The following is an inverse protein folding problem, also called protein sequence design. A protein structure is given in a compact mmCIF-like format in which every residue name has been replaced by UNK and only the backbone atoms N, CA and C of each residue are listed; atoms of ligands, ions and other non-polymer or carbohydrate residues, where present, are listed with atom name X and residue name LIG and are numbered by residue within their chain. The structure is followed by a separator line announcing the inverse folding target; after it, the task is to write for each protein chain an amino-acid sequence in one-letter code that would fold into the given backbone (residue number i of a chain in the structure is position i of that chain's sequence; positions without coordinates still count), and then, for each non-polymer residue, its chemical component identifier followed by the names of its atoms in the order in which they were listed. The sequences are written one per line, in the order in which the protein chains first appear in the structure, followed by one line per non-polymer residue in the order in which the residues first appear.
data_IF_487264240696
#
_entry.id   IF_487264240696
#
_cell.length_a   1.000
_cell.length_b   1.000
_cell.length_c   1.000
_cell.angle_alpha   90.00
_cell.angle_beta   90.00
_cell.angle_gamma   90.00
#
_symmetry.space_group_name_H-M   'P 1'
#
loop_
_entity.id
_entity.type
_entity.pdbx_description
1 polymer ?
#
# COMPACT_ATOMS: atom_id res chain seq x y z
N UNK A 1 -4.98 5.57 22.04
CA UNK A 1 -4.46 4.26 21.11
C UNK A 1 -4.07 4.99 20.19
N UNK A 2 -4.31 6.18 19.33
CA UNK A 2 -3.51 6.65 17.98
C UNK A 2 -2.89 7.39 17.88
N UNK A 3 -2.51 7.33 19.07
CA UNK A 3 -1.11 9.40 19.81
C UNK A 3 -0.03 9.69 18.83
N UNK A 4 0.25 10.38 18.21
CA UNK A 4 1.40 10.79 17.61
C UNK A 4 2.88 10.30 17.74
N UNK A 5 3.27 9.97 19.57
CA UNK A 5 4.54 9.25 20.30
C UNK A 5 4.59 7.83 19.48
N UNK A 6 3.43 7.60 19.10
CA UNK A 6 3.89 5.99 18.49
C UNK A 6 3.85 6.26 17.10
N UNK A 7 4.13 6.96 16.12
CA UNK A 7 4.27 7.51 15.08
C UNK A 7 5.97 6.48 14.42
N UNK A 8 7.16 7.59 15.64
CA UNK A 8 8.44 7.12 15.13
C UNK A 8 8.62 6.05 16.35
N UNK A 9 8.69 5.09 15.20
CA UNK A 9 8.87 3.32 15.75
C UNK A 9 10.65 3.14 15.74
N UNK A 10 10.83 3.21 14.67
CA UNK A 10 12.63 2.91 14.60
C UNK A 10 13.20 3.56 15.39
N UNK A 11 12.92 4.61 16.37
CA UNK A 11 13.73 5.55 17.33
C UNK A 11 13.22 4.50 18.51
N UNK A 12 12.67 3.67 18.95
CA UNK A 12 11.92 3.47 20.08
C UNK A 12 11.60 1.73 19.74
N UNK A 13 12.57 1.33 19.62
CA UNK A 13 12.57 -0.62 19.17
C UNK A 13 12.49 -1.16 20.37
N UNK A 14 12.78 -0.38 21.25
CA UNK A 14 13.14 -1.12 23.17
C UNK A 14 11.69 -0.76 23.90
N UNK A 15 10.96 0.15 23.69
CA UNK A 15 9.86 0.73 24.44
C UNK A 15 8.68 0.49 23.57
N UNK A 16 8.43 -0.30 22.40
CA UNK A 16 6.96 -1.36 21.83
C UNK A 16 6.61 -2.07 22.96
N UNK A 17 5.34 -2.10 23.35
CA UNK A 17 4.88 -2.86 24.56
C UNK A 17 4.13 -3.55 22.94
N UNK A 18 3.60 -5.27 23.68
CA UNK A 18 2.91 -6.23 23.08
C UNK A 18 1.26 -5.93 22.75
N UNK A 19 0.65 -5.01 23.20
CA UNK A 19 -0.33 -4.36 23.24
C UNK A 19 -0.21 -3.31 22.28
N UNK A 20 0.97 -2.30 22.06
CA UNK A 20 0.92 -1.37 21.14
C UNK A 20 1.26 -2.37 19.58
N UNK A 21 1.81 -3.66 19.49
CA UNK A 21 2.53 -4.20 18.56
C UNK A 21 0.79 -4.60 18.07
N UNK A 22 0.02 -4.99 18.97
CA UNK A 22 -1.40 -5.81 18.81
C UNK A 22 -2.64 -4.99 18.06
N UNK A 23 -2.46 -3.54 18.47
CA UNK A 23 -3.18 -2.63 17.98
C UNK A 23 -2.92 -2.43 16.46
N UNK A 24 -1.57 -2.22 16.21
CA UNK A 24 -0.55 -1.87 14.87
C UNK A 24 -1.02 -2.80 14.04
N UNK A 25 -1.03 -4.28 14.44
CA UNK A 25 -1.52 -5.29 13.64
C UNK A 25 -2.79 -5.44 13.13
N UNK A 26 -4.00 -5.05 14.34
CA UNK A 26 -4.94 -5.22 14.18
C UNK A 26 -5.58 -3.98 13.01
N UNK A 27 -4.84 -2.61 13.64
CA UNK A 27 -4.95 -1.55 12.61
C UNK A 27 -4.83 -1.45 11.36
N UNK A 28 -3.88 -2.53 10.94
CA UNK A 28 -3.18 -2.73 9.94
C UNK A 28 -4.06 -3.77 8.96
N UNK A 29 -4.63 -4.95 9.82
CA UNK A 29 -5.53 -5.48 8.91
C UNK A 29 -6.82 -5.27 8.70
N UNK A 30 -7.48 -4.57 9.55
CA UNK A 30 -8.73 -4.15 9.62
C UNK A 30 -8.85 -2.77 8.26
N UNK A 31 -7.62 -1.82 8.27
CA UNK A 31 -7.46 -0.76 6.92
C UNK A 31 -7.27 -1.36 5.80
N UNK A 32 -6.62 -2.54 5.76
CA UNK A 32 -5.89 -3.17 4.17
C UNK A 32 -7.54 -4.12 3.75
N UNK A 33 -8.29 -4.76 4.73
CA UNK A 33 -9.18 -5.29 4.46
C UNK A 33 -10.61 -4.30 3.99
N UNK A 34 -11.03 -3.46 5.14
CA UNK A 34 -11.58 -2.13 4.56
C UNK A 34 -11.35 -1.59 3.03
N UNK A 35 -10.36 -1.20 3.04
CA UNK A 35 -9.71 -0.59 1.77
C UNK A 35 -10.10 -1.82 0.49
N UNK A 36 -9.79 -3.11 0.79
CA UNK A 36 -9.69 -3.94 -0.46
C UNK A 36 -11.56 -3.85 -0.54
N UNK A 37 -12.44 -4.70 0.33
CA UNK A 37 -13.48 -4.42 -0.19
C UNK A 37 -14.39 -3.11 -0.20
N UNK A 38 -14.53 -1.57 0.28
CA UNK A 38 -14.47 -0.76 -0.33
C UNK A 38 -14.24 -0.61 -1.94
N UNK A 39 -13.35 -0.91 -1.93
CA UNK A 39 -12.81 -0.91 -3.52
C UNK A 39 -13.37 -1.56 -4.65
N UNK A 40 -13.53 -2.89 -4.10
CA UNK A 40 -14.37 -4.34 -4.43
C UNK A 40 -15.61 -3.70 -5.00
N UNK A 41 -16.25 -3.40 -3.74
CA UNK A 41 -18.13 -3.18 -3.54
C UNK A 41 -18.10 -1.95 -5.07
N UNK A 42 -17.34 -0.72 -4.84
CA UNK A 42 -17.51 0.70 -5.86
C UNK A 42 -17.51 -0.38 -7.26
N UNK A 43 -16.56 -1.13 -7.78
CA UNK A 43 -15.69 -1.75 -8.48
C UNK A 43 -17.01 -2.27 -8.93
N UNK A 44 -17.83 -3.41 -8.58
CA UNK A 44 -18.69 -4.13 -8.33
C UNK A 44 -20.18 -3.96 -8.83
N UNK A 45 -20.21 -2.96 -8.22
CA UNK A 45 -21.49 -2.14 -8.41
C UNK A 45 -21.77 -1.17 -9.85
N UNK A 46 -20.37 -0.95 -10.06
CA UNK A 46 -20.25 0.14 -11.20
C UNK A 46 -19.95 -0.49 -12.21
N UNK A 47 -19.73 -1.61 -12.28
CA UNK A 47 -20.22 -3.12 -13.17
C UNK A 47 -21.23 -3.13 -13.77
N UNK A 48 -22.42 -3.99 -12.40
CA UNK A 48 -23.34 -4.12 -12.89
C UNK A 48 -24.14 -3.12 -13.22
N UNK A 49 -24.37 -1.67 -13.07
CA UNK A 49 -24.46 -0.61 -13.47
C UNK A 49 -24.48 -0.57 -15.29
N UNK A 50 -22.94 -0.56 -15.54
CA UNK A 50 -22.70 -0.08 -16.75
C UNK A 50 -22.90 -1.47 -17.47
N UNK A 51 -22.83 -3.11 -16.98
CA UNK A 51 -23.54 -3.65 -17.76
C UNK A 51 -25.23 -3.67 -17.90
N UNK A 52 -26.08 -3.46 -17.09
CA UNK A 52 -27.50 -3.20 -17.11
C UNK A 52 -28.04 -2.32 -17.85
N UNK A 53 -27.09 -1.11 -18.40
CA UNK A 53 -26.95 -0.35 -19.43
C UNK A 53 -26.94 -0.65 -20.80
N UNK A 54 -26.58 -1.80 -20.86
CA UNK A 54 -25.78 -2.33 -22.06
C UNK A 54 -24.66 -1.06 -23.14
N UNK A 55 -23.99 -0.48 -21.81
CA UNK A 55 -22.74 0.16 -22.65
C UNK A 55 -21.54 -0.01 -22.57
N UNK A 56 -21.36 -1.35 -22.04
CA UNK A 56 -20.48 -2.73 -21.41
C UNK A 56 -20.41 -3.94 -21.72
N UNK A 57 -19.52 -4.39 -21.75
CA UNK A 57 -19.54 -6.04 -21.98
C UNK A 57 -19.10 -6.64 -20.79
N UNK A 58 -18.99 -7.87 -19.93
CA UNK A 58 -18.71 -8.70 -19.22
C UNK A 58 -16.77 -8.79 -19.21
N UNK A 59 -16.35 -8.95 -20.43
CA UNK A 59 -15.11 -9.11 -21.07
C UNK A 59 -14.23 -7.85 -20.78
N UNK A 60 -14.79 -6.72 -20.50
CA UNK A 60 -14.38 -5.34 -20.56
C UNK A 60 -13.83 -4.96 -19.17
N UNK A 61 -14.75 -5.41 -18.07
CA UNK A 61 -14.30 -5.62 -16.88
C UNK A 61 -13.30 -6.19 -16.34
N UNK A 62 -11.77 -5.83 -16.09
CA UNK A 62 -10.64 -6.64 -15.66
C UNK A 62 -10.82 -6.36 -13.92
N UNK A 63 -10.23 -7.52 -13.67
CA UNK A 63 -10.29 -7.80 -12.35
C UNK A 63 -9.47 -6.84 -11.55
N UNK A 64 -9.96 -5.57 -10.67
CA UNK A 64 -9.35 -4.49 -9.97
C UNK A 64 -8.32 -5.28 -9.02
N UNK A 65 -8.11 -6.38 -8.81
CA UNK A 65 -7.27 -6.72 -7.75
C UNK A 65 -6.57 -7.65 -8.74
N UNK A 66 -4.95 -7.80 -8.32
CA UNK A 66 -4.24 -9.08 -8.99
C UNK A 66 -4.61 -10.32 -7.77
N UNK A 67 -4.32 -11.84 -8.32
CA UNK A 67 -3.96 -12.80 -7.24
C UNK A 67 -2.87 -12.70 -5.61
N UNK A 68 -3.58 -13.37 -4.24
CA UNK A 68 -2.92 -12.69 -3.26
C UNK A 68 -1.49 -13.96 -3.24
N UNK A 69 -1.46 -14.59 -4.37
CA UNK A 69 -0.06 -15.53 -4.69
C UNK A 69 0.91 -14.66 -4.76
N UNK A 70 0.90 -13.64 -5.60
CA UNK A 70 1.46 -12.44 -6.22
C UNK A 70 2.31 -11.52 -4.68
N UNK A 71 1.61 -11.68 -3.51
CA UNK A 71 1.78 -10.74 -2.42
C UNK A 71 3.15 -11.00 -1.65
N UNK A 72 3.80 -11.81 -2.38
CA UNK A 72 5.27 -12.17 -2.04
C UNK A 72 6.55 -11.61 -1.73
N UNK A 73 6.33 -10.10 -2.46
CA UNK A 73 7.18 -9.10 -1.98
C UNK A 73 6.55 -7.98 -2.08
N UNK A 74 6.98 -6.28 -1.88
CA UNK A 74 6.29 -5.75 -2.04
C UNK A 74 6.10 -4.94 -3.46
N UNK A 75 7.27 -5.44 -3.88
CA UNK A 75 6.81 -5.22 -5.87
C UNK A 75 5.65 -5.83 -6.17
N UNK A 76 6.00 -7.15 -6.14
CA UNK A 76 4.40 -8.11 -6.16
C UNK A 76 3.52 -7.47 -5.92
N UNK A 77 3.07 -7.00 -4.31
CA UNK A 77 2.04 -6.26 -4.16
C UNK A 77 1.59 -5.00 -4.53
N UNK A 78 2.74 -3.84 -4.74
CA UNK A 78 2.26 -3.12 -5.60
C UNK A 78 2.30 -2.64 -6.92
N UNK A 79 2.91 -3.92 -7.79
CA UNK A 79 2.75 -3.76 -9.44
C UNK A 79 2.01 -5.03 -9.98
N UNK A 80 1.17 -5.91 -9.62
CA UNK A 80 0.51 -6.92 -9.75
C UNK A 80 -0.46 -7.23 -8.68
N UNK A 81 -0.74 -7.06 -7.34
CA UNK A 81 -1.81 -6.77 -6.66
C UNK A 81 -3.13 -6.15 -6.72
N UNK A 82 -2.34 -4.76 -6.13
CA UNK A 82 -2.85 -3.49 -5.89
C UNK A 82 -3.57 -2.53 -7.14
N UNK A 83 -4.53 -2.03 -6.99
CA UNK A 83 -4.74 -1.31 -8.35
C UNK A 83 -4.45 -1.51 -9.51
N UNK A 84 -4.81 -2.21 -10.41
CA UNK A 84 -4.31 -2.67 -11.70
C UNK A 84 -5.10 -1.47 -13.04
N UNK A 85 -6.18 -1.03 -12.35
CA UNK A 85 -6.57 -0.40 -13.24
C UNK A 85 -6.52 1.36 -13.16
N UNK A 86 -5.18 1.93 -12.11
CA UNK A 86 -4.95 3.12 -11.75
C UNK A 86 -3.64 3.24 -11.64
N UNK A 87 -2.72 2.56 -12.49
CA UNK A 87 -1.60 2.24 -12.56
C UNK A 87 -1.01 3.00 -13.65
N UNK A 88 -1.37 2.92 -14.94
CA UNK A 88 -1.32 4.08 -15.83
C UNK A 88 -1.16 5.18 -15.24
N UNK A 89 -2.23 5.39 -14.90
CA UNK A 89 -3.03 7.83 -14.21
C UNK A 89 -1.53 7.80 -13.44
N UNK A 90 -0.93 7.42 -12.77
CA UNK A 90 0.82 7.45 -11.79
C UNK A 90 1.91 7.02 -12.91
N UNK A 91 1.56 5.78 -13.62
CA UNK A 91 3.27 5.74 -14.26
C UNK A 91 3.10 6.41 -15.32
N UNK A 92 2.73 7.12 -16.12
CA UNK A 92 2.90 7.87 -17.33
C UNK A 92 3.11 9.05 -16.91
N UNK A 93 2.77 10.03 -16.18
CA UNK A 93 3.60 10.93 -15.96
C UNK A 93 4.84 10.77 -15.46
N UNK A 94 4.98 10.00 -14.06
CA UNK A 94 6.22 9.33 -13.16
C UNK A 94 7.50 9.61 -14.47
N UNK A 95 6.99 9.05 -15.50
CA UNK A 95 7.67 8.32 -16.99
C UNK A 95 7.99 9.97 -17.93
N UNK A 96 7.64 10.59 -17.91
CA UNK A 96 7.47 11.43 -18.36
C UNK A 96 8.11 13.02 -17.82
N UNK A 97 7.97 12.95 -16.25
CA UNK A 97 9.07 13.85 -15.66
C UNK A 97 10.26 12.94 -15.45
N UNK A 98 10.76 11.59 -15.04
CA UNK A 98 11.79 11.27 -15.20
C UNK A 98 12.82 11.40 -16.64
N UNK A 99 12.00 11.38 -17.76
CA UNK A 99 12.57 10.87 -18.62
C UNK A 99 12.94 12.15 -19.39
N UNK A 100 11.83 13.19 -19.30
CA UNK A 100 11.73 14.60 -20.21
C UNK A 100 12.13 15.39 -19.28
N UNK A 101 11.40 15.79 -18.15
CA UNK A 101 11.98 17.15 -17.15
C UNK A 101 13.48 16.92 -16.37
N UNK A 102 13.44 16.03 -15.54
CA UNK A 102 14.71 15.25 -15.34
C UNK A 102 15.90 14.74 -16.42
N UNK A 103 15.30 14.35 -17.54
CA UNK A 103 16.46 14.27 -18.61
C UNK A 103 17.35 12.68 -18.29
N UNK A 104 16.93 12.01 -17.02
CA UNK A 104 17.53 10.70 -16.70
C UNK A 104 17.93 9.48 -17.48
N UNK A 105 19.00 9.34 -17.94
CA UNK A 105 19.85 8.00 -18.96
C UNK A 105 18.79 7.17 -18.35
N UNK A 106 18.25 6.51 -19.58
CA UNK A 106 17.71 5.46 -19.53
C UNK A 106 18.01 4.20 -18.98
N UNK A 107 17.48 2.87 -18.54
CA UNK A 107 17.91 1.83 -17.80
C UNK A 107 19.49 1.99 -17.19
N UNK A 108 18.85 3.13 -16.44
CA UNK A 108 20.15 3.35 -15.12
C UNK A 108 19.13 3.01 -13.99
N UNK A 109 20.15 2.24 -12.64
CA UNK A 109 19.18 2.83 -11.04
C UNK A 109 18.88 3.50 -10.71
N UNK A 110 19.88 4.83 -11.37
CA UNK A 110 18.86 6.27 -10.67
C UNK A 110 17.76 6.38 -11.18
N UNK A 111 17.63 6.65 -12.43
CA UNK A 111 16.33 6.25 -13.35
C UNK A 111 14.77 5.56 -12.91
N UNK A 112 15.86 4.13 -12.56
CA UNK A 112 14.60 3.39 -11.95
C UNK A 112 14.47 3.95 -10.63
N UNK A 113 15.27 4.21 -9.39
CA UNK A 113 14.59 4.98 -8.31
C UNK A 113 13.85 5.90 -8.21
N UNK A 114 14.72 6.93 -9.09
CA UNK A 114 13.74 8.27 -9.43
C UNK A 114 12.70 8.57 -9.57
N UNK A 115 12.22 7.33 -10.88
CA UNK A 115 10.67 6.69 -11.33
C UNK A 115 9.63 6.12 -10.11
N UNK A 116 10.13 5.22 -9.42
CA UNK A 116 9.22 5.09 -8.12
C UNK A 116 9.52 5.89 -7.22
N UNK A 117 10.40 6.80 -6.91
CA UNK A 117 10.00 8.17 -5.80
C UNK A 117 8.90 8.79 -6.49
N UNK A 118 9.18 9.58 -7.84
CA UNK A 118 7.65 9.61 -8.50
C UNK A 118 6.53 9.15 -8.29
N UNK A 119 6.94 8.40 -9.07
CA UNK A 119 5.51 7.37 -8.82
C UNK A 119 4.66 6.99 -7.20
N UNK A 120 5.18 6.88 -6.17
CA UNK A 120 5.02 7.46 -5.06
C UNK A 120 4.39 8.65 -4.61
N UNK A 121 4.91 9.39 -4.93
CA UNK A 121 5.10 11.10 -4.69
C UNK A 121 3.65 11.45 -5.11
N UNK A 122 3.45 11.08 -6.09
CA UNK A 122 1.96 11.30 -6.89
C UNK A 122 1.19 10.41 -6.51
N UNK A 123 1.01 9.26 -5.75
CA UNK A 123 0.09 8.62 -5.45
C UNK A 123 -0.31 9.34 -4.01
N UNK A 124 1.08 9.54 -3.30
CA UNK A 124 0.49 10.19 -1.73
C UNK A 124 0.15 11.57 -1.81
N UNK A 125 -0.08 12.27 -3.10
CA UNK A 125 -0.57 13.86 -3.51
C UNK A 125 -2.28 13.73 -3.61
N UNK A 126 -2.41 12.06 -4.21
CA UNK A 126 -3.80 11.68 -4.48
C UNK A 126 -4.55 11.58 -3.00
N UNK A 127 -3.58 10.95 -1.94
CA UNK A 127 -4.32 10.53 -1.28
C UNK A 127 -4.41 11.68 0.35
N UNK A 128 -3.37 12.88 0.07
CA UNK A 128 -3.49 13.72 1.00
C UNK A 128 -4.78 14.98 0.67
N UNK A 129 -5.17 14.76 -0.52
CA UNK A 129 -6.56 15.32 -1.30
C UNK A 129 -7.65 14.50 -0.53
N UNK A 130 -7.36 13.21 -0.33
CA UNK A 130 -8.93 12.01 0.87
C UNK A 130 -8.37 12.65 1.80
N UNK A 131 -7.26 12.82 2.72
CA UNK A 131 -6.75 12.79 4.05
C UNK A 131 -7.60 14.34 4.87
N UNK A 132 -7.09 15.35 3.49
CA UNK A 132 -7.71 16.75 3.92
C UNK A 132 -9.25 16.59 4.00
N UNK A 133 -9.78 16.36 2.76
CA UNK A 133 -11.36 15.96 2.57
C UNK A 133 -11.95 15.32 4.06
N UNK A 134 -11.31 14.46 4.71
CA UNK A 134 -11.60 13.79 5.93
C UNK A 134 -11.22 14.92 7.43
N UNK A 135 -10.67 15.84 7.07
CA UNK A 135 -10.44 16.48 8.13
C UNK A 135 -8.90 16.38 8.98
N UNK A 136 -8.39 15.97 8.20
CA UNK A 136 -6.65 15.20 8.69
C UNK A 136 -6.06 16.72 8.05
N UNK A 137 -5.16 17.54 8.94
CA UNK A 137 -4.36 18.41 8.35
C UNK A 137 -3.30 18.20 7.78
N UNK A 138 -2.92 18.35 6.71
CA UNK A 138 -1.64 17.93 5.95
C UNK A 138 -0.12 17.58 6.58
N UNK A 139 -0.13 18.43 7.76
CA UNK A 139 1.49 18.35 8.33
C UNK A 139 0.72 16.95 9.44
N UNK A 140 -0.24 16.42 9.40
CA UNK A 140 -0.50 15.49 10.41
C UNK A 140 -0.54 14.57 9.27
N UNK A 141 -0.99 14.00 8.33
CA UNK A 141 -1.85 13.11 7.53
C UNK A 141 -0.54 12.05 7.41
N UNK A 142 1.03 12.37 7.43
CA UNK A 142 1.89 11.14 7.07
C UNK A 142 1.79 10.15 5.69
N UNK A 143 0.99 10.90 4.88
CA UNK A 143 0.68 9.74 3.74
C UNK A 143 1.48 9.69 2.86
N UNK A 144 2.29 10.97 2.66
CA UNK A 144 3.52 10.90 2.14
C UNK A 144 4.75 10.19 2.54
N UNK A 145 4.79 9.83 3.57
CA UNK A 145 6.02 9.75 4.36
C UNK A 145 6.06 8.17 4.31
N UNK A 146 4.89 7.34 4.63
CA UNK A 146 4.31 6.16 4.40
C UNK A 146 4.30 5.48 2.94
N UNK A 147 4.39 5.95 1.84
CA UNK A 147 4.56 5.90 0.41
C UNK A 147 5.85 6.30 -0.25
N UNK A 148 6.94 6.98 0.66
CA UNK A 148 8.29 7.21 0.53
C UNK A 148 8.80 5.82 1.01
N UNK A 149 8.51 5.47 2.60
CA UNK A 149 9.12 4.22 2.95
C UNK A 149 9.27 2.84 2.02
N UNK A 150 7.96 3.12 1.46
CA UNK A 150 7.51 1.66 0.26
C UNK A 150 8.72 1.29 -0.83
N UNK A 151 9.21 2.90 -1.23
CA UNK A 151 10.51 3.09 -1.68
C UNK A 151 11.97 1.74 -1.43
N UNK A 152 12.09 2.63 0.06
CA UNK A 152 13.20 1.67 0.98
C UNK A 152 12.97 0.15 0.91
N UNK A 153 11.82 -0.46 0.76
CA UNK A 153 11.46 -1.39 0.94
C UNK A 153 11.94 -1.95 -0.62
N UNK A 154 11.66 -1.45 -1.28
CA UNK A 154 11.58 -2.06 -2.73
C UNK A 154 13.41 -2.34 -3.28
N UNK A 155 13.99 -1.41 -2.15
CA UNK A 155 15.49 -1.50 -2.53
C UNK A 155 16.69 -2.22 -1.41
N UNK A 156 15.35 -2.73 -0.42
CA UNK A 156 15.91 -3.74 0.54
C UNK A 156 15.73 -4.99 -0.33
N UNK A 157 14.76 -5.43 -1.21
CA UNK A 157 14.02 -6.38 -1.68
C UNK A 157 15.00 -6.66 -2.84
N UNK A 158 15.68 -5.76 -3.45
CA UNK A 158 16.34 -5.73 -4.85
C UNK A 158 18.14 -6.13 -4.10
N UNK A 159 18.50 -5.34 -3.07
CA UNK A 159 19.73 -5.76 -2.34
C UNK A 159 19.39 -7.10 -1.75
N UNK A 160 18.51 -7.61 -1.16
CA UNK A 160 18.38 -9.37 -0.79
C UNK A 160 18.77 -10.38 -2.23
N UNK A 161 17.81 -9.58 -3.21
CA UNK A 161 17.79 -10.48 -4.14
C UNK A 161 19.25 -10.93 -5.03
N UNK A 162 20.30 -9.46 -5.28
CA UNK A 162 21.29 -9.34 -5.35
C UNK A 162 22.13 -10.32 -4.61
N UNK A 163 22.53 -9.75 -3.59
CA UNK A 163 23.07 -10.53 -2.56
C UNK A 163 23.13 -12.71 -2.51
N UNK A 164 21.55 -12.87 -2.87
CA UNK A 164 21.53 -14.22 -3.10
C UNK A 164 21.86 -14.59 -4.04
N UNK A 165 21.78 -14.06 -5.23
CA UNK A 165 22.18 -14.42 -6.85
C UNK A 165 23.98 -14.62 -6.22
N UNK A 166 24.91 -13.79 -5.56
CA UNK A 166 25.77 -13.60 -5.36
C UNK A 166 26.40 -14.80 -4.61
N UNK A 167 25.67 -14.98 -3.74
CA UNK A 167 26.13 -16.10 -2.70
C UNK A 167 26.06 -17.66 -3.12
N UNK A 168 24.88 -17.58 -3.67
CA UNK A 168 24.28 -18.99 -4.48
C UNK A 168 24.77 -19.47 -5.65
N UNK A 169 25.03 -18.21 -6.37
CA UNK A 169 25.58 -18.41 -7.76
C UNK A 169 24.36 -18.56 -8.96
N UNK A 170 23.04 -19.16 -8.18
CA UNK A 170 21.85 -19.27 -8.94
C UNK A 170 20.98 -17.97 -9.33
N UNK A 171 20.70 -18.44 -10.46
CA UNK A 171 19.93 -17.22 -11.35
C UNK A 171 18.20 -17.47 -10.60
N UNK A 172 17.52 -16.20 -10.19
CA UNK A 172 16.10 -16.92 -9.75
C UNK A 172 15.19 -17.70 -10.62
N UNK A 173 15.69 -19.05 -10.59
CA UNK A 173 14.51 -20.26 -10.92
C UNK A 173 13.67 -20.16 -9.62
N UNK A 174 12.10 -20.33 -10.05
CA UNK A 174 11.19 -20.12 -9.60
C UNK A 174 11.05 -20.36 -7.89
N UNK A 175 11.09 -19.01 -7.12
CA UNK A 175 10.95 -19.25 -6.13
C UNK A 175 10.64 -20.28 -5.44
N UNK A 176 10.94 -20.82 -4.69
CA UNK A 176 11.00 -22.19 -4.02
C UNK A 176 9.33 -21.87 -2.69
N UNK A 177 8.84 -22.88 -2.49
CA UNK A 177 7.85 -22.65 -1.40
C UNK A 177 7.68 -21.73 0.03
N UNK A 178 9.27 -21.96 0.32
CA UNK A 178 9.86 -21.59 1.42
C UNK A 178 9.93 -20.05 1.72
N UNK A 179 10.88 -19.63 0.31
CA UNK A 179 10.94 -18.42 -0.21
C UNK A 179 10.20 -17.38 -0.27
N UNK A 180 8.70 -18.07 -1.19
CA UNK A 180 7.14 -17.12 -0.91
C UNK A 180 6.82 -17.19 0.48
N UNK A 181 6.81 -18.21 1.51
CA UNK A 181 6.45 -17.91 2.40
C UNK A 181 7.64 -17.13 3.56
N UNK A 182 8.95 -16.71 3.01
CA UNK A 182 9.28 -15.42 3.40
C UNK A 182 9.10 -14.51 3.53
N UNK A 183 8.64 -14.02 2.08
CA UNK A 183 8.49 -12.91 1.24
C UNK A 183 6.94 -12.56 1.70
N UNK A 184 6.19 -13.63 1.87
CA UNK A 184 5.28 -12.93 2.46
C UNK A 184 4.93 -12.43 3.80
N UNK A 185 5.84 -13.00 4.39
CA UNK A 185 6.41 -12.51 6.21
C UNK A 185 6.59 -11.18 5.90
N UNK A 186 7.58 -11.19 5.14
CA UNK A 186 8.58 -9.67 4.87
C UNK A 186 7.33 -8.39 4.12
N UNK A 187 6.21 -8.86 3.72
CA UNK A 187 5.41 -7.72 3.36
C UNK A 187 4.34 -7.78 4.47
N UNK A 188 4.25 -8.51 5.00
CA UNK A 188 2.82 -8.30 6.22
C UNK A 188 4.02 -7.51 7.36
N UNK A 189 4.78 -7.95 7.72
CA UNK A 189 5.79 -7.25 8.38
C UNK A 189 6.04 -5.40 8.14
N UNK A 190 6.32 -5.71 6.78
CA UNK A 190 6.20 -4.32 6.32
C UNK A 190 5.26 -3.20 6.56
N UNK A 191 4.02 -3.57 5.74
CA UNK A 191 2.75 -2.76 6.13
C UNK A 191 2.56 -3.09 7.40
N UNK A 192 2.71 -4.14 8.97
CA UNK A 192 2.16 -4.11 9.68
C UNK A 192 2.80 -2.60 10.43
N UNK A 193 4.05 -2.43 9.97
CA UNK A 193 5.20 -1.60 10.41
C UNK A 193 4.95 -0.14 9.98
N UNK A 194 4.72 -0.18 8.80
CA UNK A 194 4.79 1.43 8.15
C UNK A 194 3.40 2.29 8.18
N UNK A 195 1.89 1.29 7.89
CA UNK A 195 0.71 1.81 7.84
C UNK A 195 0.47 2.74 9.31
N UNK A 196 0.68 2.77 10.34
CA UNK A 196 0.02 3.41 11.35
C UNK A 196 0.77 4.52 11.32
N UNK A 197 1.01 5.00 10.63
CA UNK A 197 2.34 6.60 9.93
C UNK A 197 0.67 7.07 9.13
N UNK A 198 0.32 5.98 8.19
CA UNK A 198 -0.73 7.00 7.65
C UNK A 198 -2.38 6.85 8.77
N UNK A 199 -2.28 5.74 9.15
CA UNK A 199 -3.42 5.20 9.36
C UNK A 199 -4.05 5.78 10.95
N UNK A 200 -2.98 6.08 11.82
CA UNK A 200 -3.19 6.61 13.38
C UNK A 200 -3.81 8.19 13.08
N UNK A 201 -3.54 9.18 12.17
CA UNK A 201 -4.11 10.25 11.94
C UNK A 201 -5.46 10.14 11.68
N UNK A 202 -5.94 9.52 10.58
CA UNK A 202 -7.55 9.35 10.28
C UNK A 202 -8.04 8.77 11.64
N UNK A 203 -7.57 7.65 12.18
CA UNK A 203 -8.48 7.36 13.41
C UNK A 203 -8.51 7.91 14.40
N UNK A 204 -7.93 9.18 14.28
CA UNK A 204 -8.22 10.19 15.28
C UNK A 204 -9.47 10.90 15.33
N UNK A 205 -9.38 11.97 13.49
CA UNK A 205 -10.45 12.43 13.17
C UNK A 205 -11.47 11.67 13.10
N UNK A 206 -11.71 10.00 12.96
CA UNK A 206 -12.93 9.20 13.49
C UNK A 206 -13.23 9.14 14.45
N UNK A 207 -12.42 9.52 15.67
CA UNK A 207 -13.11 8.97 16.97
C UNK A 207 -14.60 10.16 17.10
N UNK A 208 -15.34 9.00 16.57
CA UNK A 208 -16.62 9.70 16.53
C UNK A 208 -17.71 9.14 15.62
N UNK A 209 -17.12 8.73 14.59
CA UNK A 209 -17.86 8.31 13.63
C UNK A 209 -16.66 7.07 12.61
N UNK A 210 -16.99 6.10 12.81
CA UNK A 210 -16.58 4.81 12.40
C UNK A 210 -15.90 4.95 10.72
N UNK A 211 -15.00 4.37 10.70
CA UNK A 211 -14.24 4.66 9.40
C UNK A 211 -15.27 3.71 8.54
N UNK A 212 -16.26 3.15 8.65
CA UNK A 212 -16.92 2.64 7.77
C UNK A 212 -18.27 3.51 8.74
N UNK A 213 -19.47 3.83 7.40
CA UNK A 213 -20.73 4.46 7.66
C UNK A 213 -21.73 3.61 8.30
N UNK A 214 -21.23 1.96 9.23
CA UNK A 214 -21.81 1.50 9.82
C UNK A 214 -20.48 0.94 11.12
N UNK A 215 -21.48 0.26 12.32
CA UNK A 215 -20.39 -0.31 12.86
C UNK A 215 -21.04 -1.90 12.92
N UNK A 216 -19.87 -2.84 12.51
CA UNK A 216 -19.96 -4.11 12.70
C UNK A 216 -19.86 -4.55 14.21
N UNK A 217 -19.35 -3.89 15.32
CA UNK A 217 -19.67 -4.43 16.32
C UNK A 217 -20.65 -4.07 17.42
N UNK A 218 -21.35 -3.09 17.21
CA UNK A 218 -22.41 -2.73 17.57
C UNK A 218 -23.57 -3.65 17.97
N UNK A 219 -23.69 -4.39 16.91
CA UNK A 219 -25.17 -5.92 17.58
C UNK A 219 -24.69 -6.67 18.60
N UNK A 220 -22.97 -6.46 18.93
CA UNK A 220 -22.50 -7.30 19.99
C UNK A 220 -22.06 -6.82 21.22
N UNK A 221 -22.20 -5.67 20.91
CA UNK A 221 -22.00 -4.46 22.71
C UNK A 221 -23.28 -4.16 23.08
N UNK A 222 -24.57 -4.20 22.13
CA UNK A 222 -25.80 -4.08 22.50
C UNK A 222 -26.32 -5.19 23.02
N UNK A 223 -26.35 -6.40 23.92
CA UNK A 223 -26.58 -7.27 24.66
C UNK A 223 -25.29 -8.05 26.03
#
# INVERSE_FOLDING_TARGET
MFDQQFVPLFSRLNEVTAEEMAVRVMVSIVTALSTYLLFQAIYSGSAVVMMASGLNSVESWRPLFGSFTQCTSLRGVWNQFRHQGMVTTLTVPARYITTKVFRLPRATIIQRYAYIMVVFQLSGLVHIVGDVAAGVDIKDSGVMQWFSVQALGFAIEDSVSWLWRILTGRRDDEARTWQKGLGFIWVVACFVWTMPVWTFPISRVSEGEGILPFSLIQPFIAT
#
